data_IF_743723567341
#
_entry.id   IF_743723567341
#
_cell.length_a   1.000
_cell.length_b   1.000
_cell.length_c   1.000
_cell.angle_alpha   90.00
_cell.angle_beta   90.00
_cell.angle_gamma   90.00
#
_symmetry.space_group_name_H-M   'P 1'
#
loop_
_entity.id
_entity.type
_entity.pdbx_description
1 polymer ?
#
# COMPACT_ATOMS: atom_id res chain seq x y z
N UNK A 1 -22.86 -7.43 11.76
CA UNK A 1 -21.73 -8.31 11.19
C UNK A 1 -21.80 -9.10 10.07
N UNK A 2 -21.36 -9.48 8.75
CA UNK A 2 -21.12 -10.65 8.05
C UNK A 2 -20.42 -11.26 8.28
N UNK A 3 -20.41 -12.23 8.83
CA UNK A 3 -19.79 -13.44 8.81
C UNK A 3 -19.33 -13.92 7.48
N UNK A 4 -18.65 -13.74 7.04
CA UNK A 4 -17.94 -15.13 5.98
C UNK A 4 -17.39 -15.98 6.41
N UNK A 5 -18.24 -16.98 5.73
CA UNK A 5 -18.19 -18.39 6.19
C UNK A 5 -16.86 -19.32 5.45
N UNK A 6 -16.21 -18.41 4.88
CA UNK A 6 -14.56 -18.59 4.07
C UNK A 6 -13.73 -19.18 5.33
N UNK A 7 -13.16 -20.72 4.99
CA UNK A 7 -12.29 -21.97 5.79
C UNK A 7 -11.11 -21.88 4.89
N UNK A 8 -10.18 -22.53 6.13
CA UNK A 8 -9.15 -23.31 5.47
C UNK A 8 -8.31 -22.34 4.58
N UNK A 9 -7.64 -22.88 3.21
CA UNK A 9 -6.84 -22.94 2.17
C UNK A 9 -7.73 -21.28 1.68
N UNK A 10 -9.04 -21.29 1.50
CA UNK A 10 -9.75 -19.73 1.05
C UNK A 10 -9.74 -18.96 1.59
N UNK A 11 -9.77 -19.14 3.66
CA UNK A 11 -9.60 -17.94 4.10
C UNK A 11 -8.07 -17.35 4.23
N UNK A 12 -6.82 -18.24 3.93
CA UNK A 12 -5.55 -17.74 4.04
C UNK A 12 -5.59 -17.20 2.46
N UNK A 13 -5.82 -17.28 1.30
CA UNK A 13 -5.86 -17.20 -0.05
C UNK A 13 -6.80 -15.67 -0.33
N UNK A 14 -7.63 -15.66 0.12
CA UNK A 14 -8.26 -14.23 0.49
C UNK A 14 -7.79 -13.48 1.13
N UNK A 15 -7.15 -13.74 2.27
CA UNK A 15 -6.28 -12.59 2.91
C UNK A 15 -4.67 -12.06 1.90
N UNK A 16 -4.09 -12.90 1.47
CA UNK A 16 -3.22 -13.25 0.43
C UNK A 16 -3.65 -12.46 -0.52
N UNK A 17 -4.64 -12.57 -1.07
CA UNK A 17 -5.17 -11.61 -2.44
C UNK A 17 -5.66 -10.38 -2.19
N UNK A 18 -5.89 -9.93 -0.60
CA UNK A 18 -6.92 -8.11 -0.31
C UNK A 18 -5.18 -7.75 -0.44
N UNK A 19 -4.16 -8.68 0.52
CA UNK A 19 -2.94 -7.82 0.99
C UNK A 19 -2.05 -7.43 -0.33
N UNK A 20 -2.22 -8.82 -1.41
CA UNK A 20 -1.57 -8.50 -2.44
C UNK A 20 -2.30 -7.08 -3.33
N UNK A 21 -3.71 -6.90 -3.15
CA UNK A 21 -4.12 -5.81 -4.52
C UNK A 21 -3.96 -4.93 -3.47
N UNK A 22 -3.46 -4.48 -2.42
CA UNK A 22 -3.41 -3.23 -1.16
C UNK A 22 -1.82 -2.66 -1.65
N UNK A 23 -1.07 -3.98 -2.34
CA UNK A 23 0.62 -3.50 -2.55
C UNK A 23 0.19 -3.53 -4.28
N UNK A 24 -0.25 -4.18 -4.95
CA UNK A 24 -0.41 -3.60 -6.39
C UNK A 24 -0.44 -2.27 -6.19
N UNK A 25 -1.75 -2.20 -5.69
CA UNK A 25 -2.42 -0.94 -5.85
C UNK A 25 -1.21 0.73 -5.49
N UNK A 26 -0.65 0.36 -4.41
CA UNK A 26 0.05 1.10 -4.10
C UNK A 26 1.07 1.32 -5.08
N UNK A 27 1.78 0.08 -5.56
CA UNK A 27 3.23 0.11 -7.03
C UNK A 27 2.60 0.94 -8.05
N UNK A 28 0.91 0.47 -8.67
CA UNK A 28 0.57 0.94 -9.47
C UNK A 28 0.49 2.93 -9.02
N UNK A 29 -0.25 3.53 -7.99
CA UNK A 29 -0.39 4.87 -7.87
C UNK A 29 1.00 5.40 -7.70
N UNK A 30 2.22 4.91 -7.20
CA UNK A 30 3.65 5.17 -7.46
C UNK A 30 3.83 5.95 -8.89
N UNK A 31 3.81 4.36 -9.62
CA UNK A 31 4.12 4.90 -11.24
C UNK A 31 3.02 5.24 -12.10
N UNK A 32 1.84 5.92 -11.89
CA UNK A 32 0.65 5.94 -12.61
C UNK A 32 1.39 7.41 -13.35
N UNK A 33 1.59 8.05 -12.15
CA UNK A 33 1.82 9.27 -12.77
C UNK A 33 3.24 9.68 -13.42
N UNK A 34 4.07 9.10 -13.17
CA UNK A 34 5.43 9.05 -14.48
C UNK A 34 4.85 8.79 -15.54
N UNK A 35 3.84 7.93 -15.38
CA UNK A 35 3.29 8.08 -17.36
C UNK A 35 2.37 8.43 -17.70
N UNK A 36 1.58 9.50 -16.61
CA UNK A 36 0.57 10.35 -17.31
C UNK A 36 1.37 11.88 -17.31
N UNK A 37 2.20 12.25 -16.68
CA UNK A 37 2.48 13.65 -16.71
C UNK A 37 3.09 14.00 -18.11
N UNK A 38 3.85 12.81 -19.51
CA UNK A 38 4.14 13.09 -20.09
C UNK A 38 3.26 13.39 -21.40
N UNK A 39 2.04 12.96 -21.05
CA UNK A 39 0.63 12.88 -21.82
C UNK A 39 0.38 14.47 -22.54
N UNK A 40 0.23 14.56 -23.45
CA UNK A 40 0.05 16.32 -24.28
C UNK A 40 -1.28 16.83 -23.39
N UNK A 41 -2.56 15.71 -23.33
CA UNK A 41 -3.81 16.22 -22.48
C UNK A 41 -3.46 16.80 -21.24
N UNK A 42 -2.66 15.93 -20.52
CA UNK A 42 -2.43 15.93 -18.99
C UNK A 42 -1.64 18.38 -19.31
N UNK A 43 -0.56 17.70 -19.66
CA UNK A 43 0.17 19.13 -19.87
C UNK A 43 -0.82 20.18 -19.78
N UNK A 44 -1.87 19.87 -21.11
CA UNK A 44 -2.76 20.98 -21.53
C UNK A 44 -3.88 21.28 -20.35
N UNK A 45 -4.33 20.40 -19.87
CA UNK A 45 -5.08 20.77 -18.59
C UNK A 45 -4.46 21.07 -17.73
N UNK A 46 -3.15 21.25 -17.48
CA UNK A 46 -2.65 22.04 -15.86
C UNK A 46 -1.75 22.96 -16.07
N UNK A 47 -2.14 23.55 -17.98
CA UNK A 47 -1.18 24.79 -18.13
C UNK A 47 0.53 24.56 -18.65
N UNK A 48 0.45 23.43 -18.83
CA UNK A 48 2.51 23.42 -18.97
C UNK A 48 3.23 23.36 -17.62
N UNK A 49 2.46 22.44 -16.94
CA UNK A 49 3.43 22.63 -15.36
C UNK A 49 4.96 22.43 -15.37
N UNK A 50 5.44 23.33 -15.13
CA UNK A 50 7.25 23.52 -14.74
C UNK A 50 7.34 22.25 -14.02
N UNK A 51 8.92 21.59 -14.02
CA UNK A 51 9.12 20.53 -14.00
C UNK A 51 9.45 20.33 -12.08
N UNK A 52 9.51 21.67 -11.60
CA UNK A 52 9.39 21.53 -10.06
C UNK A 52 7.61 21.15 -9.96
N UNK A 53 6.86 21.77 -10.52
CA UNK A 53 5.38 21.24 -10.10
C UNK A 53 5.53 19.54 -10.70
N UNK A 54 5.22 19.30 -11.85
CA UNK A 54 5.78 17.81 -12.04
C UNK A 54 6.24 16.97 -10.82
N UNK A 55 7.47 17.44 -10.02
CA UNK A 55 7.80 16.72 -9.36
C UNK A 55 7.17 16.82 -8.11
N UNK A 56 6.62 17.87 -7.75
CA UNK A 56 6.04 18.17 -6.37
C UNK A 56 4.91 17.26 -6.21
N UNK A 57 3.73 17.26 -7.49
CA UNK A 57 2.37 16.36 -7.92
C UNK A 57 3.22 15.02 -6.98
N UNK A 58 4.23 14.27 -8.20
CA UNK A 58 4.76 12.99 -8.23
C UNK A 58 4.81 12.98 -6.60
N UNK A 59 6.12 13.30 -6.15
CA UNK A 59 6.56 13.39 -4.41
C UNK A 59 5.30 13.94 -3.59
N UNK A 60 4.36 14.34 -3.66
CA UNK A 60 3.68 15.04 -2.17
C UNK A 60 2.36 13.81 -1.73
N UNK A 61 2.45 12.76 -2.79
CA UNK A 61 1.94 11.19 -2.72
C UNK A 61 2.80 10.79 -1.40
N UNK A 62 4.10 10.64 -1.44
CA UNK A 62 4.61 10.12 -0.55
C UNK A 62 4.79 10.59 1.33
N UNK A 63 4.61 11.78 0.99
CA UNK A 63 4.14 12.51 1.87
C UNK A 63 3.02 12.24 3.13
N UNK A 64 1.96 12.06 2.23
CA UNK A 64 0.57 11.30 2.16
C UNK A 64 0.82 9.84 3.03
N UNK A 65 1.82 9.24 2.25
CA UNK A 65 2.10 8.05 2.76
C UNK A 65 2.44 8.04 4.23
N UNK A 66 3.35 9.07 4.66
CA UNK A 66 3.80 9.03 5.76
C UNK A 66 3.00 9.09 6.65
N UNK A 67 2.05 10.06 6.49
CA UNK A 67 1.20 10.66 7.68
C UNK A 67 -0.23 9.72 7.82
N UNK A 68 -0.47 8.84 6.57
CA UNK A 68 -0.96 7.74 6.76
C UNK A 68 -0.73 6.29 7.53
N UNK A 69 0.45 5.95 7.29
CA UNK A 69 1.52 5.23 7.85
C UNK A 69 1.21 5.68 9.89
N UNK A 70 1.52 6.80 10.01
CA UNK A 70 1.22 7.35 11.51
C UNK A 70 0.16 7.45 11.77
N UNK A 71 -1.24 7.89 11.53
CA UNK A 71 -2.56 7.68 11.53
C UNK A 71 -2.45 5.82 11.37
N UNK A 72 -2.58 5.27 10.57
CA UNK A 72 -2.53 4.17 10.99
C UNK A 72 -1.80 3.08 12.65
N UNK A 73 -0.27 3.43 12.52
CA UNK A 73 -0.08 2.84 13.90
C UNK A 73 -1.00 3.41 15.30
N UNK A 74 -0.99 5.15 15.05
CA UNK A 74 -2.09 5.37 16.25
C UNK A 74 -3.61 4.84 16.56
N UNK A 75 -4.22 4.46 15.15
CA UNK A 75 -5.37 4.20 15.06
C UNK A 75 -5.51 2.43 15.17
N UNK A 76 -4.93 1.87 14.79
CA UNK A 76 -4.44 0.44 14.76
C UNK A 76 -5.11 -0.22 16.24
N UNK A 77 -4.40 -0.05 17.49
CA UNK A 77 -5.09 -0.35 18.54
C UNK A 77 -6.72 -0.30 18.63
N UNK A 78 -7.21 0.69 18.44
CA UNK A 78 -8.54 0.90 18.51
C UNK A 78 -9.77 0.30 17.18
N UNK A 79 -9.28 0.42 16.13
CA UNK A 79 -10.25 0.05 14.77
C UNK A 79 -9.69 -1.48 14.78
N UNK A 80 -8.34 -2.27 14.97
CA UNK A 80 -8.16 -2.92 14.60
C UNK A 80 -7.33 -3.27 12.97
N UNK A 81 -7.10 -3.72 12.64
CA UNK A 81 -6.05 -4.13 11.38
C UNK A 81 -7.44 -4.51 10.16
N UNK A 82 -8.57 -4.90 10.45
CA UNK A 82 -9.70 -4.82 9.02
C UNK A 82 -10.20 -3.61 9.42
N UNK A 83 -10.47 -2.89 10.46
CA UNK A 83 -10.91 -1.28 10.57
C UNK A 83 -9.95 -0.19 10.06
N UNK A 84 -8.67 -0.05 10.03
CA UNK A 84 -7.97 0.60 9.37
C UNK A 84 -7.80 0.34 8.05
N UNK A 85 -7.52 -0.66 7.73
CA UNK A 85 -7.13 -0.90 6.27
C UNK A 85 -8.59 -0.33 5.61
N UNK A 86 -10.15 -0.69 6.29
CA UNK A 86 -11.39 -0.07 5.99
C UNK A 86 -11.28 1.20 5.42
N UNK A 87 -10.81 1.77 6.75
CA UNK A 87 -10.76 3.26 6.70
C UNK A 87 -9.60 3.97 5.51
N UNK A 88 -8.74 3.83 5.62
CA UNK A 88 -7.53 3.82 4.71
C UNK A 88 -8.02 3.42 3.32
N UNK A 89 -8.95 2.85 2.85
CA UNK A 89 -9.40 2.21 1.43
C UNK A 89 -10.66 3.53 1.28
N UNK A 90 -11.52 3.83 2.06
CA UNK A 90 -11.95 4.87 1.50
C UNK A 90 -11.62 6.30 1.78
N UNK A 91 -10.89 6.47 2.51
CA UNK A 91 -9.81 7.64 2.27
C UNK A 91 -9.44 7.58 0.43
N UNK A 92 -9.23 6.71 0.45
CA UNK A 92 -8.35 6.36 -1.13
C UNK A 92 -9.63 6.57 -2.30
N UNK A 93 -10.84 6.32 -2.50
CA UNK A 93 -11.68 6.13 -2.78
C UNK A 93 -12.27 8.17 -3.12
N UNK A 94 -12.13 8.66 -1.89
CA UNK A 94 -12.14 9.63 -1.74
C UNK A 94 -10.86 10.72 -2.98
N UNK A 95 -9.81 9.97 -2.77
CA UNK A 95 -8.49 10.34 -3.50
C UNK A 95 -8.61 10.51 -4.63
N UNK A 96 -9.15 9.01 -5.17
CA UNK A 96 -8.98 8.64 -6.50
C UNK A 96 -9.68 9.48 -7.24
N UNK A 97 -11.30 9.80 -6.73
CA UNK A 97 -12.70 10.16 -7.50
C UNK A 97 -12.66 12.04 -7.43
N UNK A 98 -11.29 12.67 -6.54
CA UNK A 98 -10.50 13.82 -6.56
C UNK A 98 -9.79 14.18 -7.51
N UNK A 99 -8.75 13.15 -7.44
CA UNK A 99 -7.36 12.73 -8.40
C UNK A 99 -7.97 12.85 -9.99
N UNK A 100 -9.11 11.92 -10.61
CA UNK A 100 -9.98 11.62 -11.34
C UNK A 100 -10.40 12.86 -11.93
N UNK A 101 -11.06 13.50 -11.33
CA UNK A 101 -12.04 15.02 -11.48
C UNK A 101 -11.32 16.07 -11.50
N UNK A 102 -9.85 16.04 -11.55
CA UNK A 102 -9.50 17.36 -11.54
C UNK A 102 -9.11 18.33 -12.43
N UNK A 103 -9.38 19.14 -12.56
CA UNK A 103 -8.92 19.99 -13.17
C UNK A 103 -7.59 21.82 -12.90
N UNK A 104 -7.42 21.97 -11.73
CA UNK A 104 -6.53 22.44 -10.88
C UNK A 104 -5.64 21.38 -10.51
N UNK A 105 -4.43 22.16 -10.73
CA UNK A 105 -2.85 22.07 -9.82
C UNK A 105 -2.87 21.70 -8.58
N UNK A 106 -3.95 22.57 -7.68
CA UNK A 106 -3.82 22.17 -6.42
C UNK A 106 -4.97 21.65 -5.77
N UNK A 107 -6.01 21.57 -6.86
CA UNK A 107 -6.49 19.96 -6.94
C UNK A 107 -6.08 18.53 -6.87
N UNK A 108 -5.48 18.45 -7.73
CA UNK A 108 -4.55 17.20 -7.98
C UNK A 108 -3.55 17.36 -6.94
N UNK A 109 -2.58 18.46 -6.47
CA UNK A 109 -1.50 17.94 -5.24
C UNK A 109 -2.70 17.17 -3.61
N UNK A 110 -3.60 18.44 -3.90
CA UNK A 110 -4.39 17.58 -2.30
C UNK A 110 -5.17 16.68 -2.88
N UNK A 111 -5.46 15.91 -3.78
CA UNK A 111 -5.97 14.40 -3.69
C UNK A 111 -5.35 13.52 -3.95
N UNK A 112 -4.06 14.08 -4.35
CA UNK A 112 -2.12 13.01 -4.15
C UNK A 112 -1.87 12.88 -2.70
N UNK A 113 -2.41 13.81 -2.12
CA UNK A 113 -1.71 13.80 -0.32
C UNK A 113 -3.53 12.99 0.24
N UNK A 114 -4.64 12.63 -0.06
CA UNK A 114 -5.41 11.84 0.47
C UNK A 114 -5.25 10.54 -0.17
N UNK A 115 -4.82 10.27 -1.37
CA UNK A 115 -4.83 9.20 -1.74
C UNK A 115 -3.63 8.53 -1.20
N UNK A 116 -2.50 9.58 -0.93
CA UNK A 116 -0.95 8.70 0.01
C UNK A 116 -1.52 8.44 1.18
N UNK A 117 -2.77 9.15 2.30
CA UNK A 117 -2.92 9.01 3.40
C UNK A 117 -3.52 7.53 3.50
N UNK A 118 -4.37 7.14 2.56
CA UNK A 118 -5.04 5.75 2.65
C UNK A 118 -4.45 5.30 2.28
N UNK A 119 -3.37 5.25 1.25
CA UNK A 119 -2.88 4.01 0.67
C UNK A 119 -1.68 3.60 1.90
N UNK A 120 -1.16 4.80 2.36
CA UNK A 120 -0.16 4.76 3.88
C UNK A 120 -0.29 3.84 4.83
N UNK A 121 -2.14 4.29 5.33
CA UNK A 121 -2.45 3.21 6.08
C UNK A 121 -3.26 1.89 5.59
N UNK A 122 -2.37 1.74 4.81
CA UNK A 122 -3.40 0.10 4.31
C UNK A 122 -1.95 -0.37 4.05
N UNK A 123 -0.70 0.02 3.64
CA UNK A 123 0.44 -0.21 3.61
C UNK A 123 0.64 -0.62 4.83
N UNK A 124 1.13 0.68 5.95
CA UNK A 124 1.57 0.28 7.09
C UNK A 124 0.96 -1.42 8.27
N UNK A 125 -0.64 -1.32 7.67
CA UNK A 125 -1.03 -3.00 8.10
C UNK A 125 -0.56 -4.09 7.87
N UNK A 126 0.23 -4.09 6.60
CA UNK A 126 0.56 -5.08 5.85
C UNK A 126 2.17 -5.87 5.68
N UNK A 127 2.54 -6.16 6.29
CA UNK A 127 4.40 -6.48 6.35
C UNK A 127 4.95 -7.37 5.05
N UNK A 128 4.37 -8.51 4.35
CA UNK A 128 4.63 -9.37 3.89
C UNK A 128 5.00 -9.45 2.04
N UNK A 129 4.43 -8.42 1.52
CA UNK A 129 4.21 -8.50 -0.27
C UNK A 129 4.98 -7.47 -1.11
N UNK A 130 6.12 -6.80 -0.72
CA UNK A 130 6.83 -5.84 -1.37
C UNK A 130 7.07 -6.35 -2.85
N UNK A 131 7.04 -7.38 -3.48
CA UNK A 131 7.28 -7.58 -4.90
C UNK A 131 6.32 -7.41 -6.33
N UNK A 132 5.07 -7.25 -5.38
CA UNK A 132 3.51 -7.01 -5.99
C UNK A 132 3.51 -5.31 -5.65
N UNK A 133 4.49 -4.48 -4.85
CA UNK A 133 4.91 -3.31 -5.31
C UNK A 133 5.73 -3.32 -6.71
N UNK A 134 6.43 -3.81 -6.46
CA UNK A 134 7.01 -4.19 -7.93
C UNK A 134 6.74 -4.21 -8.93
N UNK A 135 5.28 -5.05 -9.30
CA UNK A 135 4.78 -4.84 -10.31
C UNK A 135 3.03 -4.49 -11.08
N UNK A 136 3.01 -3.55 -9.76
CA UNK A 136 2.33 -2.34 -10.15
C UNK A 136 2.93 -1.67 -10.79
N UNK A 137 4.17 -1.05 -10.70
CA UNK A 137 4.90 0.23 -11.70
C UNK A 137 4.28 0.05 -13.18
N UNK A 138 5.32 -1.63 -13.43
CA UNK A 138 5.25 -1.69 -15.19
C UNK A 138 3.57 -2.17 -15.44
N UNK A 139 2.41 -2.25 -14.94
CA UNK A 139 1.46 -2.09 -14.91
C UNK A 139 0.61 -0.70 -15.15
N UNK A 140 1.14 -0.16 -14.15
CA UNK A 140 1.16 1.75 -14.33
C UNK A 140 1.53 2.24 -15.87
N UNK A 141 2.59 1.79 -16.47
CA UNK A 141 3.54 1.88 -17.49
C UNK A 141 2.70 1.91 -18.44
N UNK A 142 2.36 1.17 -19.00
CA UNK A 142 1.47 -0.25 -19.94
C UNK A 142 0.50 0.20 -19.54
N UNK A 143 0.13 0.94 -18.96
CA UNK A 143 -1.35 1.49 -19.05
C UNK A 143 -1.58 2.91 -19.82
N UNK A 144 0.02 3.63 -19.13
CA UNK A 144 -0.37 5.14 -19.60
C UNK A 144 0.11 4.86 -21.18
N UNK A 145 0.99 3.91 -21.56
CA UNK A 145 0.91 3.91 -22.78
C UNK A 145 -0.18 3.01 -23.85
N UNK A 146 -1.06 2.39 -22.78
CA UNK A 146 -2.25 2.27 -23.86
C UNK A 146 -3.59 3.76 -24.08
N UNK A 147 -3.19 4.53 -22.78
CA UNK A 147 -3.72 5.69 -22.70
C UNK A 147 -3.69 6.81 -24.13
N UNK A 148 -2.03 6.37 -24.20
CA UNK A 148 -1.57 7.53 -25.43
C UNK A 148 -2.99 7.61 -26.94
N UNK A 149 -3.32 6.34 -26.91
CA UNK A 149 -4.49 6.15 -27.88
C UNK A 149 -5.35 6.86 -27.87
N UNK A 150 -5.65 7.13 -26.61
CA UNK A 150 -6.98 8.66 -26.26
C UNK A 150 -6.54 9.72 -26.63
N UNK A 151 -5.40 10.58 -26.72
CA UNK A 151 -4.88 11.66 -27.05
C UNK A 151 -5.66 12.38 -28.32
N UNK A 152 -5.70 13.25 -28.28
CA UNK A 152 -5.44 14.64 -27.41
C UNK A 152 -6.69 14.73 -26.77
N UNK A 153 -7.59 13.47 -26.08
CA UNK A 153 -8.76 13.64 -25.48
C UNK A 153 -7.98 13.85 -23.62
N UNK A 154 -9.03 14.87 -22.92
CA UNK A 154 -8.82 14.75 -21.36
C UNK A 154 -9.15 13.18 -20.40
N UNK A 155 -9.34 12.09 -21.29
CA UNK A 155 -9.67 11.00 -21.08
C UNK A 155 -8.50 10.04 -21.05
N UNK A 156 -7.49 10.74 -22.17
CA UNK A 156 -6.13 9.88 -21.76
C UNK A 156 -5.75 9.68 -20.76
N UNK A 157 -5.21 10.93 -19.96
CA UNK A 157 -4.83 10.75 -18.42
C UNK A 157 -5.80 10.14 -17.56
N UNK A 158 -6.81 10.81 -17.70
CA UNK A 158 -8.04 10.45 -16.79
C UNK A 158 -8.01 9.05 -16.26
N UNK A 159 -8.26 8.20 -17.62
CA UNK A 159 -8.41 6.69 -17.75
C UNK A 159 -7.20 6.08 -16.32
N UNK A 160 -5.81 6.35 -16.68
CA UNK A 160 -4.98 5.58 -16.05
C UNK A 160 -5.20 6.05 -14.59
N UNK A 161 -5.33 6.93 -13.99
CA UNK A 161 -5.79 7.33 -12.62
C UNK A 161 -6.86 7.03 -12.45
N UNK A 162 -7.96 6.70 -13.37
CA UNK A 162 -9.47 5.83 -12.65
C UNK A 162 -9.31 4.41 -12.71
N UNK A 163 -7.93 3.58 -12.94
CA UNK A 163 -8.27 2.24 -12.89
C UNK A 163 -7.84 1.70 -11.58
N UNK A 164 -7.07 2.92 -11.11
CA UNK A 164 -6.71 2.37 -9.36
C UNK A 164 -8.24 2.01 -8.52
N UNK A 165 -9.40 2.79 -9.06
CA UNK A 165 -10.74 2.50 -8.27
C UNK A 165 -10.76 1.07 -8.55
N UNK A 166 -10.35 -0.27 -9.61
CA UNK A 166 -10.83 -1.33 -9.88
C UNK A 166 -9.85 -2.42 -8.86
N UNK A 167 -9.07 -1.71 -7.90
CA UNK A 167 -8.16 -2.42 -6.79
C UNK A 167 -8.86 -1.82 -5.90
N UNK A 168 -9.35 -0.84 -5.57
CA UNK A 168 -9.75 -0.24 -4.76
C UNK A 168 -11.48 -0.62 -4.47
N UNK A 169 -11.92 -1.25 -5.60
CA UNK A 169 -13.76 -1.82 -5.29
C UNK A 169 -12.97 -3.35 -4.94
N UNK A 170 -12.13 -3.90 -5.54
CA UNK A 170 -11.89 -5.34 -5.18
C UNK A 170 -11.59 -5.31 -4.05
N UNK A 171 -10.29 -4.53 -3.32
CA UNK A 171 -10.30 -4.42 -1.81
C UNK A 171 -11.74 -4.28 -1.04
N UNK A 172 -12.47 -3.18 -1.19
CA UNK A 172 -13.49 -3.26 -0.37
C UNK A 172 -14.34 -4.73 -0.67
N UNK A 173 -14.48 -5.31 -1.87
CA UNK A 173 -15.25 -6.51 -2.01
C UNK A 173 -14.91 -7.10 -1.36
N UNK A 174 -13.86 -7.49 -0.85
CA UNK A 174 -13.08 -8.99 -0.67
C UNK A 174 -13.01 -8.46 0.83
N UNK A 175 -12.87 -7.06 1.91
CA UNK A 175 -12.41 -6.99 3.49
C UNK A 175 -13.72 -7.38 3.82
N UNK A 176 -14.66 -6.95 4.11
CA UNK A 176 -16.24 -7.66 4.97
C UNK A 176 -15.97 -9.50 5.26
N UNK A 177 -15.38 -10.11 4.16
CA UNK A 177 -15.44 -11.68 4.03
C UNK A 177 -14.16 -11.91 4.86
N UNK A 178 -13.68 -11.24 5.33
CA UNK A 178 -12.19 -11.24 5.74
C UNK A 178 -12.11 -11.28 7.20
N UNK A 179 -11.47 -12.13 8.18
CA UNK A 179 -11.47 -12.14 9.72
C UNK A 179 -10.58 -10.94 10.18
N UNK A 180 -11.02 -10.51 11.40
CA UNK A 180 -9.91 -9.79 12.10
C UNK A 180 -8.72 -10.49 12.40
N UNK A 181 -7.66 -9.56 12.71
CA UNK A 181 -5.94 -10.04 13.37
C UNK A 181 -6.57 -10.82 14.65
N UNK A 182 -6.33 -11.92 14.65
CA UNK A 182 -6.70 -12.94 16.14
C UNK A 182 -5.59 -12.57 17.14
N UNK A 183 -4.71 -11.89 17.19
CA UNK A 183 -3.75 -11.27 18.37
C UNK A 183 -4.48 -10.03 18.59
N UNK A 184 -5.00 -9.05 17.80
CA UNK A 184 -6.10 -7.80 18.42
C UNK A 184 -6.83 -8.33 18.70
N UNK A 185 -7.82 -9.42 18.43
CA UNK A 185 -8.76 -9.86 19.45
C UNK A 185 -8.26 -10.48 20.83
N UNK A 186 -7.38 -10.98 20.77
CA UNK A 186 -6.58 -11.49 22.03
C UNK A 186 -6.37 -10.10 22.81
N UNK A 187 -5.27 -9.12 22.15
CA UNK A 187 -5.49 -8.19 23.45
C UNK A 187 -6.57 -7.08 23.31
N UNK A 188 -7.46 -6.88 22.84
CA UNK A 188 -8.67 -6.87 23.65
C UNK A 188 -9.83 -7.91 24.35
N UNK A 189 -9.06 -9.19 24.61
CA UNK A 189 -9.90 -9.56 25.72
C UNK A 189 -11.03 -10.37 25.12
N UNK A 190 -11.16 -10.27 23.68
CA UNK A 190 -12.03 -11.43 22.60
C UNK A 190 -11.26 -12.65 22.62
N UNK A 191 -11.22 -13.24 23.51
CA UNK A 191 -10.69 -14.72 23.53
C UNK A 191 -11.23 -15.76 22.41
N UNK A 192 -12.77 -15.76 22.78
CA UNK A 192 -13.37 -16.78 22.22
C UNK A 192 -13.52 -16.48 20.44
N UNK A 193 -13.37 -15.55 20.14
CA UNK A 193 -13.82 -14.74 18.93
C UNK A 193 -12.31 -15.07 17.85
N UNK A 194 -10.97 -14.86 18.85
CA UNK A 194 -9.80 -14.72 18.29
C UNK A 194 -9.53 -16.85 17.91
N UNK A 195 -9.83 -17.73 18.85
CA UNK A 195 -10.18 -18.72 18.59
C UNK A 195 -10.69 -19.83 17.53
N UNK A 196 -11.88 -18.96 17.49
CA UNK A 196 -12.93 -19.16 15.91
C UNK A 196 -12.16 -18.39 15.02
N UNK A 197 -11.57 -17.55 14.93
CA UNK A 197 -10.47 -17.10 13.61
C UNK A 197 -8.97 -18.25 13.59
N UNK A 198 -8.84 -18.60 14.33
CA UNK A 198 -7.59 -19.29 14.44
C UNK A 198 -8.25 -20.76 14.06
N UNK A 199 -9.41 -21.65 14.16
CA UNK A 199 -10.09 -22.54 13.33
C UNK A 199 -10.91 -22.36 12.08
N UNK A 200 -11.11 -21.08 11.63
CA UNK A 200 -11.11 -20.71 10.28
C UNK A 200 -9.97 -21.01 9.40
N UNK A 201 -8.50 -20.60 10.19
CA UNK A 201 -7.67 -20.22 9.60
C UNK A 201 -6.55 -21.53 9.21
N UNK A 202 -6.83 -22.23 10.00
CA UNK A 202 -6.29 -23.28 10.35
C UNK A 202 -6.93 -25.03 9.54
N UNK A 203 -7.75 -24.86 9.03
CA UNK A 203 -8.39 -25.70 8.02
C UNK A 203 -10.49 -25.82 7.79
N UNK A 204 -11.04 -26.91 6.50
CA UNK A 204 -11.77 -26.63 6.45
C UNK A 204 -12.70 -27.48 7.54
N UNK A 205 -12.16 -28.08 7.99
CA UNK A 205 -12.95 -29.33 9.25
C UNK A 205 -12.17 -28.86 10.46
N UNK A 206 -11.25 -27.82 10.89
CA UNK A 206 -10.91 -27.59 12.27
C UNK A 206 -12.09 -27.31 13.22
N UNK A 207 -12.15 -27.44 14.30
CA UNK A 207 -13.09 -26.85 15.51
C UNK A 207 -12.23 -25.96 16.42
N UNK A 208 -13.16 -25.44 17.19
CA UNK A 208 -12.28 -24.17 18.05
C UNK A 208 -11.52 -25.60 19.17
N UNK A 209 -11.71 -26.94 19.50
CA UNK A 209 -11.35 -27.43 20.27
C UNK A 209 -10.08 -28.28 19.51
N UNK A 210 -9.25 -28.60 18.36
CA UNK A 210 -8.68 -29.27 17.61
C UNK A 210 -7.22 -28.70 18.73
N UNK A 211 -6.25 -29.45 18.84
CA UNK A 211 -5.16 -29.20 19.77
C UNK A 211 -4.04 -28.55 19.22
N UNK A 212 -3.74 -28.20 17.91
CA UNK A 212 -3.20 -27.05 17.26
C UNK A 212 -4.04 -25.98 17.32
N UNK A 213 -5.08 -25.90 17.27
CA UNK A 213 -5.98 -24.42 17.65
C UNK A 213 -5.55 -23.97 19.05
N UNK A 214 -5.69 -24.62 19.62
CA UNK A 214 -5.48 -24.55 21.25
C UNK A 214 -4.21 -23.99 21.84
N UNK A 215 -3.40 -24.72 21.23
CA UNK A 215 -2.07 -24.72 20.63
C UNK A 215 -1.53 -22.81 20.84
N UNK A 216 -2.09 -22.46 19.36
CA UNK A 216 -1.60 -21.82 18.56
C UNK A 216 -2.42 -20.41 19.54
N UNK A 217 -3.83 -20.43 20.00
CA UNK A 217 -4.54 -19.95 20.90
C UNK A 217 -3.36 -19.29 22.14
N UNK A 218 -3.25 -20.15 22.89
CA UNK A 218 -2.50 -20.75 24.17
C UNK A 218 -1.07 -19.56 23.80
N UNK A 219 -0.34 -19.95 23.03
CA UNK A 219 1.20 -19.29 22.68
C UNK A 219 0.96 -17.60 22.32
N UNK A 220 -0.52 -17.50 22.06
CA UNK A 220 -0.18 -15.82 21.49
C UNK A 220 -1.04 -15.28 23.13
N UNK A 221 -1.71 -16.19 23.72
CA UNK A 221 -2.40 -15.41 24.61
C UNK A 221 -1.49 -14.99 25.57
N UNK A 222 -0.37 -16.16 25.76
CA UNK A 222 0.59 -15.79 26.98
C UNK A 222 1.61 -15.10 26.41
N UNK A 223 1.67 -14.79 25.11
CA UNK A 223 2.61 -13.39 24.94
C UNK A 223 1.86 -12.27 24.67
N UNK A 224 0.64 -12.48 24.46
CA UNK A 224 -0.03 -10.68 24.77
C UNK A 224 0.21 -10.76 26.38
N UNK A 225 -0.14 -11.70 27.35
CA UNK A 225 -0.01 -11.52 28.53
C UNK A 225 1.41 -11.18 29.41
N UNK A 226 2.32 -12.05 28.64
CA UNK A 226 3.70 -10.74 28.86
C UNK A 226 3.74 -9.71 28.56
N UNK A 227 3.70 -9.50 26.82
CA UNK A 227 3.32 -7.83 26.62
C UNK A 227 3.18 -7.15 27.76
N UNK A 228 1.60 -7.32 28.32
CA UNK A 228 1.31 -6.53 29.44
C UNK A 228 1.43 -6.23 31.02
N UNK A 229 2.72 -7.47 30.99
CA UNK A 229 3.03 -7.93 32.48
C UNK A 229 4.88 -6.75 32.21
N UNK A 230 4.96 -6.39 31.30
CA UNK A 230 6.21 -5.57 30.78
C UNK A 230 5.92 -4.17 30.74
N UNK A 231 4.18 -3.77 30.74
CA UNK A 231 3.46 -2.43 30.65
C UNK A 231 3.90 -1.85 29.45
N UNK A 232 3.36 -0.86 29.19
CA UNK A 232 3.05 0.02 27.96
C UNK A 232 4.47 0.64 28.04
N UNK A 233 5.54 0.60 26.62
CA UNK A 233 6.91 1.41 26.51
C UNK A 233 6.23 1.96 26.25
N UNK A 234 7.38 3.39 26.88
CA UNK A 234 7.06 4.65 26.84
C UNK A 234 8.34 5.02 25.74
N UNK A 235 8.08 6.28 25.02
CA UNK A 235 8.39 7.04 23.85
C UNK A 235 10.08 6.84 24.68
N UNK A 236 9.75 7.71 25.62
CA UNK A 236 11.70 7.80 26.41
C UNK A 236 12.22 6.52 26.25
N UNK A 237 11.82 5.04 26.56
CA UNK A 237 12.22 4.08 26.44
C UNK A 237 12.76 3.43 25.01
N UNK A 238 12.03 4.24 24.26
CA UNK A 238 12.60 4.03 22.65
C UNK A 238 13.48 4.47 22.30
N UNK A 239 13.49 5.83 22.94
CA UNK A 239 15.32 6.86 22.53
C UNK A 239 16.00 6.22 23.50
N UNK A 240 16.08 5.78 24.64
CA UNK A 240 16.59 5.10 26.14
C UNK A 240 17.66 3.60 25.59
N UNK A 241 19.37 4.44 25.75
CA UNK A 241 19.97 2.58 25.26
C UNK A 241 19.61 1.97 26.71
N UNK A 242 19.16 1.19 26.89
CA UNK A 242 19.04 0.37 28.65
C UNK A 242 19.67 -1.09 27.89
N UNK A 243 19.15 -1.47 28.69
CA UNK A 243 19.77 -3.79 28.84
C UNK A 243 18.90 -3.84 27.23
N UNK A 244 18.12 -3.68 26.84
CA UNK A 244 17.71 -4.07 25.51
C UNK A 244 17.83 -3.34 24.21
N UNK A 245 19.03 -2.49 23.93
CA UNK A 245 19.45 -1.63 23.13
C UNK A 245 18.65 -1.05 21.92
N UNK A 246 17.46 -0.76 22.43
CA UNK A 246 16.37 -0.38 21.44
C UNK A 246 16.28 0.75 20.78
N UNK A 247 17.96 2.09 20.66
CA UNK A 247 18.03 2.71 20.02
C UNK A 247 18.78 1.55 19.04
N UNK A 248 19.54 0.78 18.99
CA UNK A 248 20.66 -0.04 17.98
C UNK A 248 19.44 -1.06 17.03
N UNK A 249 18.74 -1.62 17.95
CA UNK A 249 17.98 -2.19 16.98
C UNK A 249 16.19 -1.19 16.18
N UNK A 250 16.19 0.16 16.60
CA UNK A 250 15.05 0.82 15.45
C UNK A 250 16.26 1.32 14.58
N UNK A 251 18.22 1.47 14.81
CA UNK A 251 18.65 2.22 13.75
C UNK A 251 18.99 0.86 12.41
N UNK A 252 19.11 -0.48 13.13
CA UNK A 252 18.99 -1.63 12.44
C UNK A 252 17.98 -1.55 11.93
N UNK A 253 16.56 -1.27 12.20
CA UNK A 253 15.37 -1.44 11.15
C UNK A 253 15.46 -0.50 10.29
N UNK A 254 15.67 0.81 10.57
CA UNK A 254 15.32 1.74 10.07
C UNK A 254 16.63 2.20 8.72
N UNK A 255 17.66 1.78 9.43
CA UNK A 255 18.82 2.08 8.43
C UNK A 255 18.99 1.52 6.85
N UNK A 256 18.39 -0.12 6.99
CA UNK A 256 18.61 -0.30 5.26
C UNK A 256 16.99 0.64 4.44
N UNK A 257 16.12 0.87 5.06
CA UNK A 257 15.14 1.52 4.13
C UNK A 257 15.57 2.84 3.97
N UNK A 258 16.05 3.56 4.87
CA UNK A 258 17.11 4.77 4.85
C UNK A 258 17.79 4.82 3.63
N UNK A 259 18.55 3.81 3.26
CA UNK A 259 19.67 3.29 2.76
C UNK A 259 18.98 3.64 1.08
N UNK A 260 18.19 2.61 1.24
CA UNK A 260 17.30 1.94 -0.21
C UNK A 260 16.23 3.79 -0.21
N UNK A 261 16.15 4.34 0.54
CA UNK A 261 15.45 5.53 0.31
C UNK A 261 16.52 6.80 -0.36
N UNK A 262 17.66 6.97 0.15
CA UNK A 262 19.30 7.48 -0.27
C UNK A 262 19.29 7.42 -1.61
N UNK A 263 19.44 5.61 -1.91
CA UNK A 263 20.10 5.30 -3.68
C UNK A 263 19.44 6.29 -4.34
N UNK A 264 17.98 6.68 -4.13
CA UNK A 264 17.02 7.74 -5.34
C UNK A 264 16.59 6.82 -6.48
N UNK A 265 15.96 5.26 -5.30
CA UNK A 265 15.44 4.45 -6.40
C UNK A 265 13.57 5.09 -6.61
N UNK A 266 13.43 5.68 -5.80
CA UNK A 266 11.65 6.63 -5.87
C UNK A 266 11.61 7.45 -7.25
N UNK A 267 13.31 7.94 -7.06
CA UNK A 267 13.10 8.91 -8.05
C UNK A 267 13.32 8.44 -9.53
N UNK A 268 14.14 6.99 -9.60
CA UNK A 268 14.49 6.76 -10.66
C UNK A 268 13.11 6.32 -11.24
N UNK A 269 12.41 5.26 -10.09
CA UNK A 269 10.93 4.73 -10.44
C UNK A 269 10.05 5.74 -10.88
N UNK A 270 9.93 7.01 -10.96
CA UNK A 270 8.66 7.75 -10.83
C UNK A 270 9.53 8.26 -12.04
N UNK A 271 9.83 8.88 -12.07
CA UNK A 271 10.76 9.37 -13.40
C UNK A 271 11.83 8.79 -14.64
N UNK A 272 11.61 7.57 -14.59
CA UNK A 272 12.54 6.52 -15.46
C UNK A 272 11.62 7.36 -16.65
N UNK A 273 10.30 7.22 -17.29
CA UNK A 273 9.80 7.11 -18.51
C UNK A 273 10.48 8.52 -18.98
N UNK A 274 9.90 9.39 -18.34
CA UNK A 274 10.64 11.00 -18.51
C UNK A 274 11.99 11.16 -18.47
N UNK A 275 13.12 10.77 -17.61
CA UNK A 275 14.40 10.80 -18.42
C UNK A 275 14.61 9.92 -19.39
N UNK A 276 14.38 8.72 -19.97
CA UNK A 276 14.25 8.50 -21.45
C UNK A 276 13.86 9.57 -22.37
N UNK A 277 12.90 10.09 -22.00
CA UNK A 277 12.10 11.23 -23.14
C UNK A 277 13.26 12.38 -23.00
N UNK A 278 13.01 12.83 -22.31
CA UNK A 278 14.25 14.02 -22.02
C UNK A 278 15.76 14.37 -21.96
N UNK A 279 16.03 13.17 -21.47
CA UNK A 279 17.62 13.05 -20.97
C UNK A 279 18.36 12.71 -22.35
N UNK A 280 17.98 11.03 -22.80
CA UNK A 280 18.32 10.11 -23.82
C UNK A 280 17.70 10.77 -25.21
N UNK A 281 16.98 11.36 -24.95
CA UNK A 281 16.00 11.67 -26.43
C UNK A 281 15.20 10.62 -27.19
N UNK A 282 14.27 9.54 -26.19
CA UNK A 282 14.12 8.75 -26.89
C UNK A 282 12.60 9.13 -27.26
N UNK A 283 11.89 8.38 -28.06
CA UNK A 283 10.54 8.72 -28.31
C UNK A 283 10.16 8.44 -26.74
N UNK A 284 8.45 8.82 -26.84
CA UNK A 284 7.54 8.41 -25.23
C UNK A 284 6.95 7.45 -25.42
N UNK A 285 6.72 6.30 -26.48
CA UNK A 285 6.59 5.20 -27.22
C UNK A 285 7.79 4.74 -26.36
N UNK A 286 8.90 4.44 -26.72
CA UNK A 286 10.18 3.83 -26.75
C UNK A 286 10.55 3.98 -25.24
N UNK A 287 10.55 5.12 -24.32
CA UNK A 287 10.45 4.81 -23.25
C UNK A 287 10.06 4.46 -22.16
N UNK A 288 8.36 4.50 -22.59
CA UNK A 288 7.44 3.84 -21.78
C UNK A 288 7.22 2.81 -21.87
N UNK A 289 7.77 2.00 -22.95
CA UNK A 289 8.05 0.52 -23.62
C UNK A 289 8.91 -0.12 -22.62
N UNK A 290 10.17 0.62 -22.76
CA UNK A 290 11.79 0.27 -21.77
C UNK A 290 11.53 0.34 -20.46
N UNK A 291 11.04 1.40 -19.94
CA UNK A 291 10.41 1.35 -18.37
C UNK A 291 9.52 0.36 -17.55
N UNK A 292 8.71 0.42 -18.80
CA UNK A 292 8.02 -0.89 -18.54
C UNK A 292 8.66 -2.45 -18.22
N UNK A 293 9.40 -2.49 -18.97
CA UNK A 293 10.19 -3.92 -19.53
C UNK A 293 11.22 -3.91 -18.55
N UNK A 294 11.60 -2.84 -18.26
CA UNK A 294 12.83 -2.94 -16.65
C UNK A 294 11.78 -2.98 -15.43
N UNK A 295 10.50 -2.34 -15.07
CA UNK A 295 10.15 -2.99 -14.19
C UNK A 295 9.46 -4.48 -14.14
N UNK A 296 9.22 -4.97 -15.05
CA UNK A 296 9.31 -6.65 -15.23
C UNK A 296 10.33 -7.15 -14.40
N UNK A 297 11.25 -6.89 -14.99
CA UNK A 297 12.70 -6.98 -14.66
C UNK A 297 12.90 -6.86 -13.14
N UNK A 298 12.07 -5.88 -12.88
CA UNK A 298 12.67 -5.75 -10.99
C UNK A 298 11.61 -6.78 -10.31
N UNK A 299 10.62 -6.97 -11.09
CA UNK A 299 9.45 -7.60 -10.41
C UNK A 299 10.24 -8.97 -10.68
N UNK A 300 10.54 -9.31 -11.49
CA UNK A 300 11.30 -11.14 -11.83
C UNK A 300 12.29 -11.11 -10.59
N UNK A 301 13.27 -10.47 -10.64
CA UNK A 301 14.46 -10.61 -9.61
C UNK A 301 14.13 -10.54 -8.10
N UNK A 302 12.81 -9.66 -7.95
CA UNK A 302 12.31 -9.76 -6.59
C UNK A 302 11.69 -11.01 -5.53
N UNK A 303 11.36 -12.13 -6.81
CA UNK A 303 11.43 -13.49 -6.14
C UNK A 303 12.89 -14.41 -6.12
N UNK A 304 14.09 -13.82 -6.60
CA UNK A 304 15.55 -14.42 -6.13
C UNK A 304 15.71 -14.32 -4.69
#
# INVERSE_FOLDING_TARGET
MVRGNIRGSAARGGIAACCGLAFLLFGYDQGVLGAVIGLDSFRKEFDDPNRNLEGIIAAIYDIGCFVGAIVAFLTADYFGRKGSITLGTWIMVVGTILQTASFEKIQMIISRIITGIGNGMNTAMLVIQSALIAFGHPLSTFMGLASRQAEPSSFGWRWPIAFQGVFIAAILMFLPFLPESPRWLVHKGRIEEATDVFARLAGKNSTINDPDVVRERDDIVASVEEEKKLGEATWSEVFTEGKNRNISRVLLGAGPYMMNQWSGINCLAYFLPITFERNIHLSVELSLILAGVLGIQYFALSWL
#
